data_IF_010593303118
#
_entry.id   IF_010593303118
#
_cell.length_a   1.000
_cell.length_b   1.000
_cell.length_c   1.000
_cell.angle_alpha   90.00
_cell.angle_beta   90.00
_cell.angle_gamma   90.00
#
_symmetry.space_group_name_H-M   'P 1'
#
loop_
_entity.id
_entity.type
_entity.pdbx_description
1 polymer ?
#
# COMPACT_ATOMS: atom_id res chain seq x y z
N UNK A 1 -5.54 18.16 8.03
CA UNK A 1 -6.80 17.66 8.05
C UNK A 1 -7.30 17.85 6.54
N UNK A 2 -7.06 19.50 6.07
CA UNK A 2 -7.56 19.77 4.53
C UNK A 2 -7.07 18.49 3.87
N UNK A 3 -5.15 18.14 4.02
CA UNK A 3 -4.71 17.21 2.37
C UNK A 3 -4.95 15.95 2.75
N UNK A 4 -5.23 15.72 4.33
CA UNK A 4 -5.79 14.70 4.61
C UNK A 4 -7.31 13.83 4.01
N UNK A 5 -7.82 14.86 3.78
CA UNK A 5 -9.66 14.75 3.65
C UNK A 5 -9.37 15.43 1.99
N UNK A 6 -8.31 15.93 0.96
CA UNK A 6 -8.13 15.79 -0.10
C UNK A 6 -7.88 14.50 -0.80
N UNK A 7 -6.80 13.81 0.09
CA UNK A 7 -6.01 12.68 -0.82
C UNK A 7 -6.69 11.49 -0.42
N UNK A 8 -7.37 11.34 0.83
CA UNK A 8 -8.16 9.80 0.51
C UNK A 8 -9.35 10.41 -0.26
N UNK A 9 -10.16 9.29 -0.98
CA UNK A 9 -10.98 9.57 -2.03
C UNK A 9 -12.35 9.71 -1.11
N UNK A 10 -12.24 10.85 -0.64
CA UNK A 10 -13.72 11.35 -0.01
C UNK A 10 -14.51 12.07 -0.99
N UNK A 11 -15.85 11.45 -1.00
CA UNK A 11 -16.69 12.51 -1.96
C UNK A 11 -17.63 13.29 -0.89
N UNK A 12 -17.04 13.37 0.32
CA UNK A 12 -17.80 13.71 1.50
C UNK A 12 -17.34 15.20 1.59
N UNK A 13 -17.42 16.33 0.76
CA UNK A 13 -17.26 17.88 1.18
C UNK A 13 -17.61 17.98 2.42
N UNK A 14 -16.74 17.53 3.09
CA UNK A 14 -16.79 18.33 5.15
C UNK A 14 -17.02 19.83 4.73
N UNK A 15 -16.90 20.83 3.52
CA UNK A 15 -16.83 21.85 3.50
C UNK A 15 -18.33 22.28 3.37
N UNK A 16 -19.00 21.10 2.99
CA UNK A 16 -20.52 21.68 2.98
C UNK A 16 -21.57 21.80 3.93
N UNK A 17 -21.56 23.10 4.40
CA UNK A 17 -22.26 23.85 5.31
C UNK A 17 -23.80 23.33 5.38
N UNK A 18 -24.36 22.42 4.49
CA UNK A 18 -25.46 21.47 4.68
C UNK A 18 -25.10 20.28 6.03
N UNK A 19 -24.23 20.22 6.36
CA UNK A 19 -23.42 19.38 7.25
C UNK A 19 -23.65 19.48 8.81
N UNK A 20 -23.80 21.30 8.68
CA UNK A 20 -23.78 22.02 9.67
C UNK A 20 -25.32 22.68 10.67
N UNK A 21 -26.11 22.62 9.59
CA UNK A 21 -27.39 22.92 9.30
C UNK A 21 -28.63 22.38 10.07
N UNK A 22 -28.33 21.17 10.47
CA UNK A 22 -29.41 20.63 10.93
C UNK A 22 -29.07 21.11 12.86
N UNK A 23 -30.08 22.04 13.16
CA UNK A 23 -30.26 22.40 14.55
C UNK A 23 -29.23 21.56 15.32
N UNK A 24 -28.53 22.07 16.19
CA UNK A 24 -28.09 21.14 17.53
C UNK A 24 -28.89 19.99 18.18
N UNK A 25 -28.39 19.07 17.84
CA UNK A 25 -29.39 17.70 18.59
C UNK A 25 -28.73 18.12 20.01
N UNK A 26 -29.89 17.02 20.98
CA UNK A 26 -29.39 16.98 22.11
C UNK A 26 -28.31 16.05 22.21
N UNK A 27 -27.45 16.48 23.84
CA UNK A 27 -25.70 16.00 24.06
C UNK A 27 -25.82 14.48 24.19
N UNK A 28 -26.83 13.57 24.29
CA UNK A 28 -27.48 12.33 24.43
C UNK A 28 -27.94 11.68 23.28
N UNK A 29 -28.42 12.55 22.18
CA UNK A 29 -28.74 11.86 20.83
C UNK A 29 -27.45 12.03 20.30
N UNK A 30 -26.53 13.01 20.40
CA UNK A 30 -25.50 12.58 19.81
C UNK A 30 -24.58 11.89 20.27
N UNK A 31 -24.59 11.99 21.16
CA UNK A 31 -23.54 10.58 22.22
C UNK A 31 -24.12 9.17 21.46
N UNK A 32 -25.56 9.02 21.42
CA UNK A 32 -25.85 7.86 21.04
C UNK A 32 -25.31 7.67 19.23
N UNK A 33 -25.49 8.44 18.53
CA UNK A 33 -25.24 8.69 17.08
C UNK A 33 -23.71 8.13 16.68
N UNK A 34 -23.09 8.80 17.81
CA UNK A 34 -21.32 8.85 17.51
C UNK A 34 -21.09 7.47 18.09
N UNK A 35 -21.65 6.80 19.26
CA UNK A 35 -21.43 5.76 19.76
C UNK A 35 -21.85 4.49 18.60
N UNK A 36 -23.01 4.33 17.71
CA UNK A 36 -23.72 3.31 17.15
C UNK A 36 -22.66 3.37 15.91
N UNK A 37 -22.27 4.52 15.19
CA UNK A 37 -21.11 4.95 14.12
C UNK A 37 -19.92 4.17 14.64
N UNK A 38 -19.28 4.76 16.01
CA UNK A 38 -17.86 4.17 16.25
C UNK A 38 -18.14 2.92 16.93
N UNK A 39 -19.39 2.28 16.98
CA UNK A 39 -18.73 0.30 16.95
C UNK A 39 -18.42 -0.42 15.60
N UNK A 40 -18.86 0.12 15.01
CA UNK A 40 -18.14 -0.53 13.42
C UNK A 40 -16.61 -0.66 13.08
N UNK A 41 -16.49 1.06 13.54
CA UNK A 41 -14.93 1.51 13.55
C UNK A 41 -14.13 0.45 14.14
N UNK A 42 -14.31 0.72 15.75
CA UNK A 42 -13.93 -0.30 16.92
C UNK A 42 -13.69 -1.64 16.04
N UNK A 43 -14.10 -2.65 15.95
CA UNK A 43 -14.66 -3.49 15.73
C UNK A 43 -13.70 -3.58 14.01
N UNK A 44 -13.40 -3.10 12.97
CA UNK A 44 -13.01 -3.00 12.05
C UNK A 44 -11.31 -3.14 12.31
N UNK A 45 -10.96 -1.73 13.36
CA UNK A 45 -9.59 -1.97 14.03
C UNK A 45 -9.30 -2.91 14.64
N UNK A 46 -10.13 -3.40 15.16
CA UNK A 46 -9.37 -5.31 16.48
C UNK A 46 -9.51 -5.84 15.73
N UNK A 47 -10.20 -5.96 14.47
CA UNK A 47 -9.51 -6.83 12.96
C UNK A 47 -8.76 -6.38 12.28
N UNK A 48 -8.48 -5.09 12.02
CA UNK A 48 -6.41 -5.37 11.71
C UNK A 48 -5.44 -5.72 12.13
N UNK A 49 -5.88 -5.19 13.72
CA UNK A 49 -4.90 -5.87 14.79
C UNK A 49 -4.79 -6.87 15.02
N UNK A 50 -5.84 -8.01 14.85
CA UNK A 50 -5.67 -9.32 14.97
C UNK A 50 -4.84 -10.50 14.01
N UNK A 51 -4.90 -11.87 14.61
CA UNK A 51 -4.39 -12.67 13.56
C UNK A 51 -5.24 -13.50 12.60
N UNK A 52 -6.82 -12.74 12.61
CA UNK A 52 -7.35 -13.02 11.66
C UNK A 52 -6.97 -13.27 9.98
N UNK A 53 -7.51 -14.54 9.78
CA UNK A 53 -7.44 -14.31 7.98
C UNK A 53 -8.10 -12.98 7.11
N UNK A 54 -7.43 -12.60 6.15
CA UNK A 54 -8.30 -11.96 5.10
C UNK A 54 -10.05 -12.57 4.76
N UNK A 55 -11.21 -12.25 4.57
CA UNK A 55 -12.27 -12.45 4.31
C UNK A 55 -13.21 -13.39 5.65
N UNK A 56 -12.37 -13.53 6.42
CA UNK A 56 -12.68 -14.38 7.69
C UNK A 56 -14.18 -13.69 8.55
N UNK A 57 -14.36 -12.12 8.36
CA UNK A 57 -15.35 -12.19 9.24
C UNK A 57 -16.44 -11.26 8.02
N UNK A 58 -17.70 -11.56 8.03
CA UNK A 58 -18.44 -10.04 7.20
C UNK A 58 -18.61 -9.07 7.56
N UNK A 59 -18.46 -9.23 8.94
CA UNK A 59 -18.60 -7.49 9.69
C UNK A 59 -18.09 -6.65 9.85
N UNK A 60 -17.01 -6.76 8.77
CA UNK A 60 -15.47 -6.24 8.79
C UNK A 60 -16.17 -5.46 7.46
N UNK A 61 -15.87 -3.15 7.91
CA UNK A 61 -16.44 -2.91 6.74
C UNK A 61 -15.41 -1.59 6.32
N UNK A 62 -14.73 -1.64 5.25
CA UNK A 62 -14.22 -0.30 4.65
C UNK A 62 -14.15 0.90 6.05
N UNK A 63 -13.66 0.95 6.58
CA UNK A 63 -13.08 2.64 7.14
C UNK A 63 -13.08 3.89 6.50
N UNK A 64 -12.56 3.78 5.05
CA UNK A 64 -13.14 5.03 4.20
C UNK A 64 -14.72 5.37 4.12
N UNK A 65 -15.41 4.42 4.20
CA UNK A 65 -16.94 4.18 3.88
C UNK A 65 -17.50 4.69 5.52
N UNK A 66 -17.17 3.94 6.66
CA UNK A 66 -17.46 4.46 8.17
C UNK A 66 -17.31 5.96 8.43
N UNK A 67 -15.68 6.44 8.69
CA UNK A 67 -15.23 7.40 9.06
C UNK A 67 -16.06 8.50 8.85
N UNK A 68 -16.82 8.59 7.67
CA UNK A 68 -17.53 9.76 7.14
C UNK A 68 -18.72 10.15 7.80
N UNK A 69 -19.21 8.80 8.25
CA UNK A 69 -20.45 8.84 9.09
C UNK A 69 -20.12 8.81 10.85
N UNK A 70 -18.93 8.50 11.28
CA UNK A 70 -18.56 8.83 12.80
C UNK A 70 -18.32 10.41 12.86
N UNK A 71 -17.80 11.14 11.41
CA UNK A 71 -17.71 12.51 11.63
C UNK A 71 -18.59 13.45 11.49
N UNK A 72 -19.40 13.10 10.48
CA UNK A 72 -21.24 13.55 10.27
C UNK A 72 -22.01 13.43 12.09
N UNK A 73 -21.94 12.18 12.55
CA UNK A 73 -22.40 12.26 13.62
C UNK A 73 -21.63 13.24 15.15
N UNK A 74 -20.49 12.92 14.98
CA UNK A 74 -19.93 13.86 15.92
C UNK A 74 -20.55 15.78 15.23
N UNK A 75 -20.38 16.16 14.24
CA UNK A 75 -20.41 17.55 13.65
C UNK A 75 -22.07 17.86 14.46
N UNK A 76 -22.69 16.49 14.54
CA UNK A 76 -24.09 17.26 15.00
C UNK A 76 -24.12 17.82 16.51
N UNK A 77 -23.27 17.80 17.51
CA UNK A 77 -22.76 18.30 18.37
C UNK A 77 -21.94 19.35 18.38
N UNK A 78 -21.59 20.19 17.47
CA UNK A 78 -20.41 21.05 17.91
C UNK A 78 -20.93 22.30 16.70
N UNK A 79 -20.81 23.60 17.04
CA UNK A 79 -21.07 24.89 16.31
C UNK A 79 -20.19 24.68 15.12
N UNK A 80 -18.99 24.12 14.99
CA UNK A 80 -18.36 23.87 13.62
C UNK A 80 -17.37 22.88 13.78
N UNK A 81 -16.60 23.06 12.63
CA UNK A 81 -15.59 22.07 12.00
C UNK A 81 -14.28 22.57 13.58
N UNK A 82 -14.01 23.94 13.73
CA UNK A 82 -13.08 24.41 14.62
C UNK A 82 -13.44 24.22 15.95
N UNK A 83 -14.72 24.14 16.57
CA UNK A 83 -15.28 23.85 17.64
C UNK A 83 -15.32 22.02 17.73
N UNK A 84 -14.98 21.23 16.77
CA UNK A 84 -15.00 19.84 17.33
C UNK A 84 -13.57 19.89 17.34
N UNK A 85 -12.37 20.47 16.65
CA UNK A 85 -11.17 20.23 15.72
C UNK A 85 -10.36 20.44 17.41
N UNK A 86 -10.91 21.54 18.30
CA UNK A 86 -10.48 22.33 19.12
C UNK A 86 -10.45 21.23 20.44
N UNK A 87 -11.51 20.75 20.65
CA UNK A 87 -12.35 19.70 21.93
C UNK A 87 -11.28 18.31 21.34
N UNK A 88 -11.30 18.12 20.05
CA UNK A 88 -10.45 16.66 19.69
C UNK A 88 -9.26 16.86 20.12
N UNK A 89 -8.56 17.77 19.91
CA UNK A 89 -7.16 17.98 20.15
C UNK A 89 -7.07 18.30 21.67
N UNK A 90 -7.71 18.85 22.60
CA UNK A 90 -7.57 18.70 23.71
C UNK A 90 -7.48 17.61 24.23
N UNK A 91 -8.81 16.73 24.25
CA UNK A 91 -8.99 15.45 24.27
C UNK A 91 -7.73 14.53 24.29
N UNK A 92 -7.08 14.36 23.33
CA UNK A 92 -6.32 13.73 22.15
C UNK A 92 -4.68 14.33 23.44
N UNK A 93 -4.72 15.58 23.82
CA UNK A 93 -3.40 16.06 24.46
C UNK A 93 -3.74 15.81 26.25
N UNK A 94 -4.62 15.45 26.15
CA UNK A 94 -5.29 15.30 27.38
C UNK A 94 -5.34 13.30 27.96
N UNK A 95 -5.58 12.87 27.06
CA UNK A 95 -5.20 11.52 26.99
C UNK A 95 -3.72 11.05 26.47
N UNK A 96 -3.30 11.80 25.99
CA UNK A 96 -2.20 11.46 26.04
C UNK A 96 -0.84 11.83 27.37
N UNK A 97 -1.30 12.94 28.15
CA UNK A 97 -0.76 13.11 29.30
C UNK A 97 -0.74 12.30 30.74
N UNK A 98 -2.01 12.03 30.46
CA UNK A 98 -2.90 10.45 31.46
C UNK A 98 -2.38 9.60 31.48
N UNK A 99 -1.61 8.91 30.35
CA UNK A 99 -1.15 8.11 30.11
C UNK A 99 0.11 7.46 30.54
N UNK A 100 0.81 8.61 30.86
CA UNK A 100 2.09 8.50 31.53
C UNK A 100 3.42 7.50 30.98
N UNK A 101 3.04 6.94 29.86
CA UNK A 101 3.52 6.44 29.35
C UNK A 101 3.67 7.22 27.41
N UNK A 102 5.37 7.75 27.46
CA UNK A 102 5.39 7.78 25.94
C UNK A 102 4.88 6.16 25.56
N UNK A 103 3.75 5.87 24.93
CA UNK A 103 3.33 5.30 23.95
C UNK A 103 4.09 5.43 23.02
N UNK A 104 5.48 4.42 22.38
CA UNK A 104 6.16 4.49 21.40
C UNK A 104 5.21 4.45 20.38
N UNK A 105 4.85 6.04 19.78
CA UNK A 105 3.57 6.08 18.76
C UNK A 105 3.89 4.16 17.96
N UNK A 106 2.91 3.17 17.79
CA UNK A 106 2.62 2.21 17.07
C UNK A 106 2.62 2.96 15.44
N UNK A 107 3.60 2.10 14.75
CA UNK A 107 4.10 2.81 13.71
C UNK A 107 3.01 2.96 12.99
N UNK A 108 2.54 3.83 12.07
CA UNK A 108 1.80 3.80 10.72
C UNK A 108 2.45 3.92 9.68
N UNK A 109 2.11 2.73 8.91
CA UNK A 109 2.39 2.08 8.01
C UNK A 109 1.68 3.00 6.58
N UNK A 110 0.95 4.02 6.71
CA UNK A 110 0.58 4.58 5.66
C UNK A 110 1.47 6.42 5.87
N UNK A 111 2.21 6.08 6.60
CA UNK A 111 3.27 7.10 6.70
C UNK A 111 4.79 6.92 6.65
N UNK A 112 4.89 5.63 6.33
CA UNK A 112 6.47 5.41 6.25
C UNK A 112 6.91 6.12 4.78
N UNK A 113 8.36 6.69 5.67
CA UNK A 113 8.74 7.21 4.67
C UNK A 113 8.89 6.78 3.24
N UNK A 114 8.45 5.41 2.57
CA UNK A 114 8.93 4.83 1.37
C UNK A 114 7.55 5.47 0.85
N UNK A 115 6.16 5.66 1.59
CA UNK A 115 5.04 5.89 0.81
C UNK A 115 5.10 7.93 0.32
N UNK A 116 6.32 8.61 0.76
CA UNK A 116 6.87 9.47 0.24
C UNK A 116 7.82 9.61 -0.88
N UNK A 117 8.84 8.53 -0.16
CA UNK A 117 9.75 8.54 -1.58
C UNK A 117 9.21 8.18 -2.98
N UNK A 118 8.29 7.43 -3.31
CA UNK A 118 7.53 6.88 -4.26
C UNK A 118 6.79 8.18 -5.40
N UNK A 119 6.41 8.85 -4.15
CA UNK A 119 5.92 10.25 -5.04
C UNK A 119 6.25 10.44 -6.17
N UNK A 120 7.62 11.03 -6.57
CA UNK A 120 7.75 11.57 -7.89
C UNK A 120 7.56 10.61 -9.17
N UNK A 121 7.41 9.14 -8.29
CA UNK A 121 6.87 8.51 -9.98
C UNK A 121 5.75 7.86 -9.83
N UNK A 122 4.88 8.43 -9.27
CA UNK A 122 3.63 8.27 -8.55
C UNK A 122 2.77 9.36 -9.49
N UNK A 123 3.28 10.56 -9.29
CA UNK A 123 3.12 11.73 -10.07
C UNK A 123 3.37 11.97 -11.31
N UNK A 124 4.16 11.66 -11.89
CA UNK A 124 5.14 11.80 -13.07
C UNK A 124 4.87 10.17 -13.89
N UNK A 125 4.63 9.29 -13.79
CA UNK A 125 4.35 7.77 -14.62
C UNK A 125 2.86 8.35 -15.20
N UNK A 126 2.89 7.36 -16.69
CA UNK A 126 1.44 7.78 -17.57
C UNK A 126 0.78 6.53 -16.71
N UNK A 127 1.00 6.07 -15.99
CA UNK A 127 -0.27 5.06 -15.05
C UNK A 127 -1.51 5.92 -14.51
N UNK A 128 -2.93 5.89 -15.17
CA UNK A 128 -3.60 6.73 -14.34
C UNK A 128 -4.13 7.05 -12.85
N UNK A 129 -3.55 4.90 -12.66
CA UNK A 129 -4.21 4.94 -11.65
C UNK A 129 -3.05 5.55 -10.15
N UNK A 130 -1.89 5.64 -10.87
CA UNK A 130 -0.42 5.84 -9.74
C UNK A 130 -0.82 7.00 -8.86
N UNK A 131 -1.29 8.11 -9.27
CA UNK A 131 -1.77 9.18 -8.76
C UNK A 131 -2.73 9.66 -7.90
N UNK A 132 -3.39 8.44 -8.23
CA UNK A 132 -4.33 8.69 -6.57
C UNK A 132 -4.34 7.10 -5.77
N UNK A 133 -3.45 6.58 -6.28
CA UNK A 133 -3.02 5.27 -5.55
C UNK A 133 -2.53 5.63 -3.73
N UNK A 134 -3.53 4.92 -3.42
CA UNK A 134 -3.12 4.99 -1.62
C UNK A 134 -2.13 3.60 -0.79
N UNK A 135 -1.06 3.84 0.07
CA UNK A 135 -0.19 3.47 -0.34
C UNK A 135 0.29 3.20 1.13
N UNK A 136 1.10 2.17 1.54
CA UNK A 136 1.76 1.52 2.89
C UNK A 136 2.87 1.35 2.58
N UNK A 137 3.81 1.74 3.50
CA UNK A 137 5.53 1.01 3.47
C UNK A 137 5.53 0.44 5.13
N UNK A 138 6.75 -0.05 5.26
CA UNK A 138 7.48 -0.77 6.34
C UNK A 138 7.95 0.43 7.56
N UNK A 139 8.54 0.13 8.52
CA UNK A 139 9.65 1.10 9.13
C UNK A 139 10.35 1.49 7.85
N UNK A 140 11.62 2.62 8.64
CA UNK A 140 12.85 3.03 8.03
C UNK A 140 13.72 1.58 7.62
N UNK A 141 14.47 1.26 6.46
CA UNK A 141 15.74 0.47 6.58
C UNK A 141 16.53 0.81 7.33
N UNK A 142 17.06 0.24 8.23
CA UNK A 142 18.12 0.41 9.01
C UNK A 142 19.17 -0.40 8.34
N UNK A 143 20.07 0.41 8.28
CA UNK A 143 21.87 -0.26 7.86
C UNK A 143 22.63 -0.86 8.92
N UNK A 144 21.89 -0.65 9.71
CA UNK A 144 22.61 -1.67 10.82
C UNK A 144 22.38 -2.66 11.44
N UNK A 145 21.26 -3.07 10.75
CA UNK A 145 20.41 -4.02 11.02
C UNK A 145 20.71 -5.46 9.55
N UNK A 146 20.59 -6.58 9.36
CA UNK A 146 20.43 -7.49 8.31
C UNK A 146 19.27 -7.10 7.54
N UNK A 147 19.50 -7.55 6.26
CA UNK A 147 18.41 -7.52 5.28
C UNK A 147 17.43 -7.98 5.86
N UNK A 148 17.38 -9.36 6.88
CA UNK A 148 16.56 -10.32 6.85
C UNK A 148 16.06 -9.31 8.35
N UNK A 149 15.97 -8.60 9.11
CA UNK A 149 15.83 -8.28 10.28
C UNK A 149 14.83 -6.66 9.87
N UNK A 150 15.36 -6.64 8.82
CA UNK A 150 14.81 -5.31 8.47
C UNK A 150 13.41 -5.73 8.10
N UNK A 151 13.36 -7.22 7.27
CA UNK A 151 12.22 -7.78 6.24
C UNK A 151 11.15 -8.11 7.39
N UNK A 152 11.65 -9.00 8.41
CA UNK A 152 10.91 -9.13 9.70
C UNK A 152 10.38 -7.91 10.19
N UNK A 153 10.86 -6.95 10.47
CA UNK A 153 10.06 -5.65 10.88
C UNK A 153 9.01 -5.07 10.17
N UNK A 154 9.59 -5.52 8.90
CA UNK A 154 7.98 -5.01 7.99
C UNK A 154 6.82 -6.73 7.61
N UNK A 155 7.17 -7.68 8.63
CA UNK A 155 6.38 -8.34 8.82
C UNK A 155 4.97 -8.35 8.79
N UNK A 156 4.32 -7.26 10.58
CA UNK A 156 3.32 -7.06 10.91
C UNK A 156 2.51 -5.95 10.41
N UNK A 157 3.52 -5.02 9.44
CA UNK A 157 2.48 -4.33 8.90
C UNK A 157 2.19 -4.89 7.40
N UNK A 158 2.73 -5.79 7.03
CA UNK A 158 2.56 -6.29 6.19
C UNK A 158 1.58 -7.41 5.93
N UNK A 159 1.46 -7.92 6.90
CA UNK A 159 0.07 -8.77 6.96
C UNK A 159 -1.31 -8.14 6.71
N UNK A 160 -0.96 -7.28 8.52
CA UNK A 160 -2.21 -5.90 8.15
C UNK A 160 -2.41 -5.72 6.65
N UNK A 161 -1.70 -5.31 5.97
CA UNK A 161 -1.85 -4.46 4.80
C UNK A 161 -2.53 -5.42 4.13
N UNK A 162 -2.28 -6.91 3.68
CA UNK A 162 -2.96 -8.18 3.11
C UNK A 162 -4.22 -8.27 3.66
N UNK A 163 -4.64 -8.39 4.99
CA UNK A 163 -5.78 -8.85 5.39
C UNK A 163 -6.95 -7.30 5.05
N UNK A 164 -6.42 -6.38 4.90
CA UNK A 164 -7.55 -5.43 4.99
C UNK A 164 -7.80 -5.35 3.29
N UNK A 165 -6.94 -5.54 2.53
CA UNK A 165 -7.45 -5.53 1.26
C UNK A 165 -8.98 -5.23 0.31
N UNK A 166 -9.86 -6.65 0.82
CA UNK A 166 -10.96 -6.56 0.79
C UNK A 166 -11.68 -5.70 1.18
N UNK A 167 -11.31 -4.86 2.23
CA UNK A 167 -12.44 -4.44 2.81
C UNK A 167 -12.17 -2.29 2.82
N UNK A 168 -10.76 -2.20 2.74
CA UNK A 168 -10.08 -0.92 2.58
C UNK A 168 -9.53 -0.39 1.07
N UNK A 169 -9.25 0.80 0.76
CA UNK A 169 -8.82 1.72 -0.35
C UNK A 169 -7.30 1.89 -0.11
N UNK A 170 -6.47 0.20 0.16
CA UNK A 170 -5.43 0.71 -0.14
C UNK A 170 -5.20 -0.23 -1.65
N UNK A 171 -3.76 0.67 -2.62
CA UNK A 171 -3.37 0.16 -3.57
C UNK A 171 -2.25 -0.55 -3.66
N UNK A 172 -1.14 -0.56 -2.57
CA UNK A 172 0.32 -0.87 -2.70
C UNK A 172 0.72 -0.93 -1.39
N UNK A 173 2.06 -1.69 -1.35
CA UNK A 173 3.03 -1.78 -0.11
C UNK A 173 4.25 -1.31 -0.66
N UNK A 174 5.22 -0.28 -0.82
CA UNK A 174 6.14 -0.05 -0.79
C UNK A 174 7.56 -0.17 0.04
N UNK A 175 8.55 -1.06 -0.27
CA UNK A 175 9.68 -0.94 -0.03
C UNK A 175 10.64 -0.10 -0.57
N UNK A 176 11.92 0.57 -0.09
CA UNK A 176 12.89 0.82 -0.47
C UNK A 176 14.41 0.05 0.05
N UNK A 177 14.94 0.05 -0.45
CA UNK A 177 16.49 -0.73 -0.45
C UNK A 177 17.80 0.77 -0.99
N UNK A 178 18.45 0.78 0.07
CA UNK A 178 19.43 1.70 -0.22
C UNK A 178 20.03 1.29 -1.29
N UNK A 179 20.91 1.80 -2.25
CA UNK A 179 21.93 1.63 -3.30
C UNK A 179 23.37 1.39 -2.57
N UNK A 180 23.74 2.31 -2.06
CA UNK A 180 24.94 2.35 -1.25
C UNK A 180 25.17 1.23 -0.32
N UNK A 181 24.22 0.41 0.08
CA UNK A 181 24.02 -0.80 0.66
C UNK A 181 24.24 -2.23 -0.13
N UNK A 182 23.33 -2.03 -1.16
CA UNK A 182 23.25 -3.43 -1.99
C UNK A 182 23.75 -3.03 -3.46
N UNK A 183 24.39 -2.24 -3.49
CA UNK A 183 25.09 -1.77 -5.03
C UNK A 183 24.08 -0.85 -5.83
N UNK A 184 24.54 -0.94 -7.23
CA UNK A 184 24.18 -0.08 -8.11
C UNK A 184 23.81 -0.53 -9.32
N UNK A 185 24.04 -1.98 -9.31
CA UNK A 185 24.49 -2.68 -10.30
C UNK A 185 22.91 -3.10 -11.25
N UNK A 186 23.05 -3.53 -12.51
CA UNK A 186 21.39 -4.19 -12.30
C UNK A 186 21.75 -5.79 -12.01
N UNK A 187 22.43 -6.51 -11.58
CA UNK A 187 23.08 -7.57 -11.01
C UNK A 187 23.13 -7.83 -9.66
N UNK A 188 23.45 -6.65 -8.67
CA UNK A 188 23.10 -5.76 -7.83
C UNK A 188 21.13 -6.28 -7.21
N UNK A 189 20.35 -5.09 -8.63
CA UNK A 189 19.05 -5.24 -8.32
C UNK A 189 18.56 -6.76 -8.58
N UNK A 190 19.06 -7.27 -9.34
CA UNK A 190 18.58 -8.69 -9.10
C UNK A 190 18.64 -9.64 -8.13
N UNK A 191 19.41 -9.86 -7.33
CA UNK A 191 20.16 -10.18 -6.24
C UNK A 191 19.26 -9.69 -4.92
N UNK A 192 19.24 -8.41 -5.03
CA UNK A 192 18.16 -8.23 -3.49
C UNK A 192 16.66 -8.41 -4.21
N UNK A 193 16.53 -8.30 -5.26
CA UNK A 193 14.52 -8.60 -5.62
C UNK A 193 14.91 -10.37 -5.24
N UNK A 194 15.82 -11.13 -5.47
CA UNK A 194 15.47 -12.48 -5.53
C UNK A 194 15.65 -12.68 -4.01
N UNK A 195 16.69 -12.27 -3.13
CA UNK A 195 16.40 -12.08 -1.74
C UNK A 195 15.02 -11.43 -0.91
N UNK A 196 14.25 -10.50 -1.54
CA UNK A 196 12.96 -10.04 -1.26
C UNK A 196 11.90 -10.84 -1.48
N UNK A 197 11.49 -11.80 -2.59
CA UNK A 197 10.45 -12.51 -3.19
C UNK A 197 11.11 -13.71 -2.43
N UNK A 198 12.39 -14.47 -2.17
CA UNK A 198 12.40 -15.38 -1.17
C UNK A 198 12.01 -15.25 0.06
N UNK A 199 12.54 -14.04 1.03
CA UNK A 199 11.74 -13.50 2.17
C UNK A 199 10.50 -13.62 1.91
N UNK A 200 10.05 -13.08 1.41
CA UNK A 200 8.06 -13.13 1.36
C UNK A 200 7.43 -14.35 1.31
N UNK A 201 7.92 -15.36 0.36
CA UNK A 201 7.42 -16.84 0.35
C UNK A 201 8.23 -17.86 0.96
N UNK A 202 8.95 -17.56 2.23
CA UNK A 202 9.01 -18.24 3.31
C UNK A 202 8.14 -17.74 4.10
N UNK A 203 7.87 -16.69 4.97
CA UNK A 203 7.07 -16.28 5.78
C UNK A 203 5.89 -15.81 5.95
N UNK A 204 5.36 -15.74 4.25
CA UNK A 204 3.76 -15.32 4.17
C UNK A 204 3.64 -16.61 3.16
N UNK A 205 3.69 -17.80 2.89
CA UNK A 205 3.49 -18.64 2.38
C UNK A 205 3.00 -20.47 3.24
N UNK A 206 2.31 -21.23 2.98
CA UNK A 206 2.58 -22.55 3.25
C UNK A 206 3.57 -23.54 3.14
N UNK A 207 4.54 -22.92 1.91
CA UNK A 207 5.76 -23.91 2.16
C UNK A 207 6.69 -23.59 2.45
N UNK A 208 6.92 -22.99 3.54
CA UNK A 208 8.21 -22.73 4.47
C UNK A 208 8.27 -23.91 4.84
N UNK A 209 9.67 -24.55 5.15
CA UNK A 209 10.60 -23.73 4.87
C UNK A 209 11.40 -23.52 3.58
N UNK A 210 10.28 -24.51 2.62
CA UNK A 210 10.98 -24.69 0.96
C UNK A 210 10.23 -23.63 0.76
N UNK A 211 11.50 -22.69 -0.27
CA UNK A 211 12.07 -21.55 -0.60
C UNK A 211 10.77 -21.48 -1.81
N UNK A 212 11.22 -20.46 -2.71
CA UNK A 212 10.70 -20.28 -3.86
C UNK A 212 11.32 -20.83 -4.99
N UNK A 213 10.53 -22.48 -5.76
CA UNK A 213 11.18 -23.09 -6.31
C UNK A 213 10.75 -22.62 -7.76
N UNK A 214 11.73 -22.68 -9.05
CA UNK A 214 11.61 -22.15 -10.02
C UNK A 214 11.12 -22.87 -10.97
N UNK A 215 10.55 -23.83 -10.67
CA UNK A 215 10.29 -24.90 -11.64
C UNK A 215 8.71 -24.89 -11.69
N UNK A 216 8.17 -24.90 -10.48
CA UNK A 216 6.54 -24.42 -10.32
C UNK A 216 6.60 -22.78 -10.50
N UNK A 217 7.08 -22.19 -10.28
CA UNK A 217 6.88 -20.38 -10.17
C UNK A 217 7.31 -19.95 -12.28
N UNK A 218 7.90 -20.95 -12.97
CA UNK A 218 7.83 -20.97 -14.00
C UNK A 218 6.72 -21.42 -14.93
N UNK A 219 5.75 -22.02 -14.04
CA UNK A 219 4.39 -21.92 -14.95
C UNK A 219 3.68 -21.39 -15.21
N UNK A 220 2.91 -20.81 -16.69
CA UNK A 220 2.28 -19.35 -17.06
C UNK A 220 0.90 -19.61 -16.03
N UNK A 221 0.29 -20.42 -15.00
CA UNK A 221 -0.63 -20.13 -14.36
C UNK A 221 -0.40 -20.06 -13.05
N UNK A 222 1.15 -20.11 -12.68
CA UNK A 222 1.52 -19.70 -11.17
C UNK A 222 1.58 -18.17 -10.84
N UNK A 223 1.04 -17.56 -10.01
CA UNK A 223 1.15 -16.32 -9.19
C UNK A 223 1.54 -15.95 -8.08
N UNK A 224 2.53 -15.26 -7.47
CA UNK A 224 2.54 -15.05 -6.23
C UNK A 224 1.54 -14.85 -4.91
N UNK A 225 1.09 -15.83 -4.65
CA UNK A 225 0.05 -15.91 -3.56
C UNK A 225 0.66 -15.59 -2.05
N UNK A 226 0.19 -14.45 -1.51
CA UNK A 226 0.69 -14.34 0.10
C UNK A 226 -0.35 -13.99 0.82
N UNK A 227 -0.13 -14.60 1.89
CA UNK A 227 -1.63 -15.08 2.78
C UNK A 227 -2.53 -15.34 2.49
N UNK A 228 -2.76 -16.01 1.28
CA UNK A 228 -4.11 -15.93 0.30
C UNK A 228 -4.27 -15.23 -0.77
N UNK A 229 -3.38 -13.89 -0.86
CA UNK A 229 -3.79 -13.00 -1.72
C UNK A 229 -3.16 -12.66 -2.90
N UNK A 230 -3.69 -13.25 -4.08
CA UNK A 230 -2.84 -12.51 -5.46
C UNK A 230 -1.98 -11.28 -5.75
N UNK A 231 -0.81 -11.46 -5.52
CA UNK A 231 0.11 -10.32 -5.53
C UNK A 231 1.14 -10.53 -6.66
N UNK A 232 1.03 -8.76 -7.37
CA UNK A 232 2.37 -8.30 -8.19
C UNK A 232 3.39 -7.76 -7.54
N UNK A 233 4.50 -7.70 -8.19
CA UNK A 233 5.82 -6.78 -7.79
C UNK A 233 5.73 -5.88 -8.80
N UNK A 234 5.79 -4.50 -8.66
CA UNK A 234 6.40 -3.90 -9.59
C UNK A 234 7.92 -2.60 -8.94
N UNK A 235 8.99 -3.50 -9.58
CA UNK A 235 9.96 -2.64 -9.26
C UNK A 235 10.77 -1.88 -10.05
N UNK A 236 11.08 -0.10 -9.30
CA UNK A 236 11.39 0.71 -9.84
C UNK A 236 13.39 0.75 -9.67
N UNK A 237 14.31 1.32 -10.53
CA UNK A 237 15.48 1.14 -10.00
C UNK A 237 16.45 2.12 -11.03
N UNK A 238 17.44 3.41 -10.41
CA UNK A 238 18.55 4.24 -11.45
C UNK A 238 18.69 3.85 -12.25
N UNK A 239 19.15 2.56 -12.58
CA UNK A 239 19.33 1.77 -13.57
C UNK A 239 18.66 1.69 -14.70
N UNK A 240 17.27 2.28 -14.71
CA UNK A 240 16.31 2.64 -16.10
C UNK A 240 16.18 3.36 -16.53
N UNK A 241 16.21 3.40 -17.79
CA UNK A 241 16.34 5.09 -18.55
C UNK A 241 15.05 5.58 -18.45
N UNK A 242 15.68 6.92 -18.91
CA UNK A 242 14.05 7.79 -18.81
C UNK A 242 12.87 7.55 -19.83
N UNK A 243 13.03 6.83 -20.57
CA UNK A 243 12.20 6.36 -21.62
C UNK A 243 11.63 4.74 -21.64
N UNK A 244 11.85 4.16 -19.74
CA UNK A 244 11.59 2.95 -19.20
C UNK A 244 10.61 3.25 -18.32
N UNK A 245 9.20 2.47 -18.60
CA UNK A 245 8.61 2.25 -17.27
C UNK A 245 8.17 1.91 -16.08
N UNK A 246 9.85 1.86 -15.59
CA UNK A 246 10.56 1.58 -14.19
C UNK A 246 11.44 2.86 -13.97
N UNK A 247 11.04 3.45 -14.59
CA UNK A 247 12.02 5.02 -14.41
C UNK A 247 11.93 5.50 -13.07
N UNK A 248 12.77 6.12 -12.42
CA UNK A 248 12.72 7.09 -11.18
C UNK A 248 12.39 7.75 -11.16
N UNK A 249 12.29 8.68 -12.38
CA UNK A 249 11.50 10.22 -12.31
C UNK A 249 12.22 11.31 -11.25
N UNK A 250 13.47 10.75 -10.80
CA UNK A 250 14.37 11.91 -9.86
C UNK A 250 14.60 11.20 -8.25
N UNK A 251 14.20 9.78 -8.09
CA UNK A 251 14.30 9.37 -6.97
C UNK A 251 15.73 8.43 -7.42
N UNK A 252 16.87 9.26 -6.48
CA UNK A 252 17.95 8.73 -6.27
C UNK A 252 18.81 7.40 -5.03
N UNK A 253 19.48 6.85 -5.29
CA UNK A 253 20.26 6.23 -4.05
C UNK A 253 19.52 4.75 -3.43
N UNK A 254 17.81 4.40 -4.69
CA UNK A 254 17.28 3.51 -3.69
C UNK A 254 16.74 2.73 -5.23
N UNK A 255 16.75 1.27 -4.78
CA UNK A 255 15.48 -0.20 -5.42
C UNK A 255 14.15 0.44 -4.35
N UNK A 256 13.18 0.96 -5.60
CA UNK A 256 11.86 0.67 -4.80
C UNK A 256 11.19 -0.39 -5.36
N UNK A 257 10.55 -0.79 -4.39
CA UNK A 257 9.50 -2.54 -5.20
C UNK A 257 8.44 -1.90 -4.43
N UNK A 258 7.35 -2.05 -5.31
CA UNK A 258 5.80 -1.76 -4.55
C UNK A 258 4.76 -3.27 -5.01
N UNK A 259 4.97 -3.70 -4.19
CA UNK A 259 3.68 -5.24 -3.83
C UNK A 259 2.54 -4.77 -4.14
N UNK A 260 1.26 -5.09 -4.81
CA UNK A 260 0.14 -4.86 -5.03
C UNK A 260 -0.36 -6.15 -4.93
N UNK A 261 -1.78 -5.95 -4.60
CA UNK A 261 -2.74 -7.00 -4.56
C UNK A 261 -3.19 -7.09 -5.85
N UNK A 262 -3.81 -7.80 -6.17
CA UNK A 262 -4.81 -8.04 -7.72
C UNK A 262 -6.35 -7.24 -7.52
N UNK A 263 -6.44 -7.58 -6.29
CA UNK A 263 -7.56 -7.12 -6.08
C UNK A 263 -8.12 -5.31 -6.19
N UNK A 264 -6.98 -4.48 -5.65
CA UNK A 264 -6.63 -3.37 -5.67
C UNK A 264 -6.68 -3.11 -7.32
N UNK A 265 -6.24 -3.66 -8.14
CA UNK A 265 -6.24 -3.44 -9.81
C UNK A 265 -7.72 -3.58 -10.26
N UNK A 266 -8.53 -5.08 -9.75
CA UNK A 266 -9.63 -5.44 -10.16
C UNK A 266 -11.08 -3.97 -9.75
N UNK A 267 -10.44 -3.41 -8.61
CA UNK A 267 -11.25 -2.47 -8.27
C UNK A 267 -11.24 -1.43 -9.00
N UNK A 268 -10.52 -0.97 -9.27
CA UNK A 268 -10.29 0.36 -10.50
C UNK A 268 -10.23 -0.10 -11.96
N UNK A 269 -10.17 -1.65 -12.88
CA UNK A 269 -10.41 -2.31 -13.59
C UNK A 269 -11.61 -3.12 -13.28
N UNK A 270 -12.95 -3.11 -13.44
CA UNK A 270 -14.03 -4.09 -14.20
C UNK A 270 -13.78 -5.39 -15.00
N UNK A 271 -13.46 -6.25 -14.83
CA UNK A 271 -13.25 -7.76 -15.96
C UNK A 271 -13.83 -7.31 -17.16
N UNK A 272 -15.15 -6.73 -17.32
CA UNK A 272 -15.31 -6.22 -18.40
C UNK A 272 -14.74 -5.38 -19.01
N UNK A 273 -14.10 -4.47 -18.52
CA UNK A 273 -13.36 -3.30 -19.17
C UNK A 273 -11.88 -3.70 -19.10
N UNK A 274 -11.34 -4.39 -18.04
CA UNK A 274 -10.21 -4.85 -17.96
C UNK A 274 -9.37 -4.41 -19.45
N UNK A 275 -9.32 -5.69 -20.38
CA UNK A 275 -8.62 -5.54 -21.89
C UNK A 275 -8.64 -4.21 -22.22
N UNK A 276 -9.73 -3.27 -22.53
CA UNK A 276 -9.47 -2.16 -22.88
C UNK A 276 -9.17 -1.22 -22.39
N UNK A 277 -8.58 -1.47 -21.13
CA UNK A 277 -8.25 -0.01 -20.43
C UNK A 277 -7.07 -0.50 -20.16
N UNK A 278 -6.25 -2.10 -20.09
CA UNK A 278 -5.15 -2.31 -19.81
C UNK A 278 -4.78 -2.00 -21.23
N UNK A 279 -5.00 -1.81 -22.91
CA UNK A 279 -4.57 -1.44 -23.99
C UNK A 279 -4.42 -0.38 -24.02
N UNK A 280 -5.30 0.74 -23.56
CA UNK A 280 -5.05 2.04 -23.90
C UNK A 280 -4.00 2.63 -22.36
N UNK A 281 -3.63 1.85 -21.23
CA UNK A 281 -2.56 2.16 -20.67
C UNK A 281 -1.07 1.97 -21.35
N UNK A 282 -1.39 0.73 -21.99
CA UNK A 282 0.12 0.33 -23.16
C UNK A 282 0.09 1.30 -24.02
N UNK A 283 -1.32 1.79 -24.69
CA UNK A 283 -0.68 3.02 -25.83
C UNK A 283 0.01 4.31 -25.16
N UNK A 284 -0.93 4.50 -24.00
CA UNK A 284 -0.08 5.56 -23.04
C UNK A 284 1.37 5.64 -23.06
N UNK A 285 1.51 4.43 -22.55
CA UNK A 285 2.89 4.38 -21.83
C UNK A 285 3.81 4.24 -23.69
N UNK A 286 3.21 3.59 -24.27
CA UNK A 286 3.92 3.59 -25.72
C UNK A 286 4.34 5.12 -26.16
N UNK A 287 2.98 5.85 -26.46
CA UNK A 287 3.11 7.59 -27.46
C UNK A 287 3.98 8.25 -26.33
N UNK A 288 4.10 7.85 -24.83
CA UNK A 288 5.14 8.37 -23.96
C UNK A 288 6.39 8.12 -23.98
N UNK A 289 6.60 7.19 -25.16
CA UNK A 289 7.94 6.47 -25.24
C UNK A 289 8.50 5.85 -24.18
N UNK A 290 7.56 5.37 -23.27
CA UNK A 290 7.84 4.35 -22.56
C UNK A 290 7.31 2.69 -22.43
N UNK A 291 7.74 2.23 -23.75
CA UNK A 291 7.50 0.82 -23.72
C UNK A 291 7.70 -0.20 -23.12
N UNK A 292 6.56 -1.07 -23.03
CA UNK A 292 7.28 -2.28 -22.15
C UNK A 292 6.19 -3.24 -22.58
N UNK A 293 6.94 -5.13 -22.76
CA UNK A 293 6.14 -5.92 -23.15
C UNK A 293 5.60 -7.19 -21.72
N UNK A 294 4.59 -7.27 -21.80
CA UNK A 294 4.29 -8.34 -21.13
C UNK A 294 4.45 -9.51 -21.27
N UNK A 295 5.37 -10.36 -20.27
CA UNK A 295 5.43 -11.55 -20.47
C UNK A 295 4.50 -12.68 -20.33
N UNK A 296 4.28 -14.11 -20.72
CA UNK A 296 3.38 -14.53 -20.71
C UNK A 296 3.77 -15.50 -19.45
N UNK A 297 4.46 -15.36 -18.84
CA UNK A 297 4.86 -15.70 -17.35
C UNK A 297 5.06 -14.55 -16.19
N UNK A 298 4.49 -15.13 -15.43
CA UNK A 298 4.21 -13.54 -13.92
C UNK A 298 5.30 -13.40 -13.13
N UNK A 299 6.35 -14.59 -13.32
CA UNK A 299 7.69 -13.98 -12.37
C UNK A 299 8.65 -13.24 -13.46
N UNK A 300 8.31 -13.06 -14.68
CA UNK A 300 9.04 -12.07 -16.09
C UNK A 300 8.73 -10.63 -16.03
N UNK A 301 7.13 -10.60 -15.60
CA UNK A 301 6.97 -9.04 -15.26
C UNK A 301 7.01 -8.37 -14.32
N UNK A 302 7.65 -9.24 -12.93
CA UNK A 302 7.95 -8.08 -11.61
C UNK A 302 9.14 -7.55 -12.23
N UNK A 303 9.89 -7.95 -12.63
CA UNK A 303 11.74 -7.09 -13.10
C UNK A 303 12.08 -7.32 -14.62
N UNK A 304 11.23 -6.07 -15.03
CA UNK A 304 11.69 -5.97 -16.48
C UNK A 304 13.48 -5.99 -17.14
N UNK A 305 13.69 -6.19 -18.19
CA UNK A 305 15.00 -6.07 -18.88
C UNK A 305 15.18 -4.55 -19.27
N UNK A 306 16.36 -3.85 -19.00
CA UNK A 306 16.55 -2.68 -18.92
C UNK A 306 16.44 -2.08 -20.48
N UNK A 307 16.32 -2.87 -21.47
CA UNK A 307 15.88 -2.74 -22.70
C UNK A 307 14.76 -3.83 -22.76
N UNK A 308 13.25 -2.85 -23.42
CA UNK A 308 12.36 -3.89 -23.93
C UNK A 308 12.42 -4.77 -25.03
N UNK A 309 13.35 -4.87 -25.73
CA UNK A 309 14.01 -5.83 -26.95
C UNK A 309 14.66 -7.40 -25.82
N UNK A 310 15.12 -6.84 -25.04
CA UNK A 310 16.22 -8.15 -24.23
C UNK A 310 15.18 -9.14 -24.35
N UNK A 311 15.60 -10.12 -23.62
CA UNK A 311 15.05 -11.38 -22.98
C UNK A 311 14.28 -11.28 -21.74
N UNK A 312 13.58 -12.08 -21.26
CA UNK A 312 13.13 -11.77 -19.71
C UNK A 312 14.04 -12.03 -18.93
N UNK A 313 14.23 -11.40 -17.82
CA UNK A 313 15.18 -11.36 -16.95
C UNK A 313 14.74 -12.50 -16.24
N UNK A 314 15.78 -13.69 -15.52
CA UNK A 314 15.86 -14.81 -14.75
C UNK A 314 16.44 -14.94 -13.50
N UNK A 315 15.87 -13.73 -12.95
CA UNK A 315 16.37 -13.65 -11.52
C UNK A 315 16.33 -14.24 -10.55
N UNK A 316 15.15 -15.51 -11.05
CA UNK A 316 14.69 -16.33 -9.97
C UNK A 316 15.56 -18.08 -10.35
N UNK A 317 16.58 -17.86 -10.84
CA UNK A 317 17.64 -18.48 -11.25
C UNK A 317 18.92 -18.49 -10.50
N UNK A 318 18.73 -17.12 -9.83
CA UNK A 318 19.99 -16.59 -8.81
C UNK A 318 19.70 -17.50 -7.52
N UNK A 319 21.07 -18.03 -6.92
CA UNK A 319 20.81 -18.38 -5.46
C UNK A 319 20.53 -17.21 -4.65
N UNK A 320 19.69 -17.60 -3.62
CA UNK A 320 19.34 -16.46 -2.37
C UNK A 320 20.94 -16.38 -1.49
N UNK A 321 20.82 -15.19 -1.05
CA UNK A 321 22.39 -15.18 -0.67
C UNK A 321 22.22 -14.29 0.70
N UNK A 322 20.94 -14.54 1.75
CA UNK A 322 20.50 -14.60 2.75
C UNK A 322 20.13 -15.35 4.02
#
# INVERSE_FOLDING_TARGET
MQQACNDAAMPADLTDASLWRAGRQEPEQVAALVAAAVEPVHYTMAFYRSEARQGSDPRVVALHGLIPGVLRAAFAGFDSHDDLGAHLNGHLEHTRTLDGRSRETEFDPSRAVTTELIRPIQMQTFCPFAQKSVLWGPPSYDEALSFEDNMKASLPTLRQFIRVQDHDVIDGYVYAFPTRVFGESFEDLQQVFRNFVEFLHRNLTDAAPAGLDPETATDPKWFLVLEGEECFISVFAPIYPHDHSRYMNGVEGQFVFMLQPEAAVLRLLTKNDYKQRSEAIRHRFRDGFQRYVLADIELHRFLLPVQADQPPVKWYELAPTI
#
